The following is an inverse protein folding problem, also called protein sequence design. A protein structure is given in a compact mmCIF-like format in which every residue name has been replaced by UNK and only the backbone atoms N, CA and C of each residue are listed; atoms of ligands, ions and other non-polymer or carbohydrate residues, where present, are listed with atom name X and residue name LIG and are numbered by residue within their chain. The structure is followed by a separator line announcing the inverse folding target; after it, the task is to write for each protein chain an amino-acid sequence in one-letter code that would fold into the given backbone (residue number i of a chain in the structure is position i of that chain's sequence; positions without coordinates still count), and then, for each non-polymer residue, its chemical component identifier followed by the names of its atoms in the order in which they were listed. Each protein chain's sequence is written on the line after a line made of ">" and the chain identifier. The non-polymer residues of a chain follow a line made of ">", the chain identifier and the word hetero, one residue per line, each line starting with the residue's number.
data_IF_705823078021
#
_entry.id   IF_705823078021
#
_cell.length_a   1.000
_cell.length_b   1.000
_cell.length_c   1.000
_cell.angle_alpha   90.00
_cell.angle_beta   90.00
_cell.angle_gamma   90.00
#
_symmetry.space_group_name_H-M   'P 1'
#
loop_
_entity.id
_entity.type
_entity.pdbx_description
1 polymer ?
#
# COMPACT_ATOMS: atom_id res chain seq x y z
N UNK A 1 49.45 18.17 -6.62
CA UNK A 1 48.32 18.81 -5.82
C UNK A 1 47.44 19.58 -6.18
N UNK A 2 47.33 19.73 -7.72
CA UNK A 2 45.71 20.04 -8.84
C UNK A 2 45.08 19.19 -8.84
N UNK A 3 46.43 17.51 -9.40
CA UNK A 3 45.86 16.61 -9.86
C UNK A 3 44.62 16.21 -9.25
N UNK A 4 45.02 16.21 -7.89
CA UNK A 4 44.52 15.44 -6.65
C UNK A 4 43.44 15.61 -6.23
N UNK A 5 43.03 16.96 -6.34
CA UNK A 5 42.40 17.73 -6.12
C UNK A 5 41.28 17.47 -7.14
N UNK A 6 41.02 17.24 -8.60
CA UNK A 6 40.91 17.39 -9.49
C UNK A 6 40.22 15.89 -8.99
N UNK A 7 40.85 14.91 -9.01
CA UNK A 7 40.65 13.51 -9.05
C UNK A 7 38.88 13.10 -7.88
N UNK A 8 39.46 13.92 -6.94
CA UNK A 8 39.11 14.23 -5.19
C UNK A 8 37.51 14.41 -5.85
N UNK A 9 37.63 15.81 -6.58
CA UNK A 9 35.98 16.05 -7.16
C UNK A 9 35.32 15.61 -7.67
N UNK A 10 36.18 14.95 -9.03
CA UNK A 10 35.76 13.77 -9.69
C UNK A 10 34.84 12.51 -8.67
N UNK A 11 35.70 11.76 -7.88
CA UNK A 11 35.23 11.22 -7.08
C UNK A 11 34.33 11.20 -6.03
N UNK A 12 33.78 12.56 -5.76
CA UNK A 12 32.94 13.19 -4.83
C UNK A 12 31.68 13.13 -5.82
N UNK A 13 31.96 13.92 -6.71
CA UNK A 13 30.56 14.44 -8.06
C UNK A 13 30.12 13.11 -8.46
N UNK A 14 31.18 11.91 -8.68
CA UNK A 14 30.79 10.39 -9.05
C UNK A 14 30.05 9.39 -7.86
N UNK A 15 30.55 9.56 -6.23
CA UNK A 15 29.54 9.52 -5.38
C UNK A 15 28.30 10.36 -5.35
N UNK A 16 28.30 10.90 -5.28
CA UNK A 16 26.99 12.14 -5.60
C UNK A 16 26.09 11.80 -5.76
N UNK A 17 26.33 11.61 -7.61
CA UNK A 17 25.83 10.65 -8.75
C UNK A 17 25.34 9.22 -8.25
N UNK A 18 26.08 8.81 -7.64
CA UNK A 18 25.39 7.17 -7.43
C UNK A 18 24.58 7.43 -6.14
N UNK A 19 24.62 8.24 -5.29
CA UNK A 19 23.77 8.85 -4.05
C UNK A 19 22.65 9.20 -4.76
N UNK A 20 22.58 9.88 -5.95
CA UNK A 20 21.40 10.65 -6.44
C UNK A 20 20.72 9.13 -6.99
N UNK A 21 21.26 8.49 -8.04
CA UNK A 21 20.53 7.24 -8.54
C UNK A 21 20.10 6.06 -7.20
N UNK A 22 20.68 6.26 -6.33
CA UNK A 22 19.90 5.31 -4.94
C UNK A 22 18.88 5.80 -4.90
N UNK A 23 18.82 7.16 -4.58
CA UNK A 23 17.57 7.78 -4.19
C UNK A 23 16.83 8.44 -5.29
N UNK A 24 16.36 8.09 -6.43
CA UNK A 24 15.38 8.00 -7.40
C UNK A 24 14.08 6.90 -7.09
N UNK A 25 13.73 7.43 -6.84
CA UNK A 25 11.95 6.87 -6.77
C UNK A 25 11.15 6.21 -7.90
N UNK A 26 11.15 5.11 -7.98
CA UNK A 26 10.43 4.59 -8.86
C UNK A 26 9.21 5.33 -9.60
N UNK A 27 8.99 5.37 -10.98
CA UNK A 27 7.29 6.18 -10.96
C UNK A 27 6.84 5.03 -11.12
N UNK A 28 5.60 4.74 -10.60
CA UNK A 28 4.25 3.93 -10.93
C UNK A 28 3.45 4.62 -12.00
N UNK A 29 3.36 4.15 -13.65
CA UNK A 29 2.24 4.33 -14.14
C UNK A 29 1.11 3.52 -14.15
N UNK A 30 0.08 4.94 -13.71
CA UNK A 30 -1.01 3.96 -13.46
C UNK A 30 -2.53 4.81 -14.61
N UNK A 31 -3.02 3.84 -15.08
CA UNK A 31 -4.48 3.81 -15.51
C UNK A 31 -5.58 4.11 -14.88
N UNK A 32 -6.36 5.21 -14.59
CA UNK A 32 -7.48 5.25 -13.88
C UNK A 32 -8.65 5.26 -15.25
N UNK A 33 -9.43 4.63 -14.60
CA UNK A 33 -10.92 4.20 -15.31
C UNK A 33 -11.77 5.46 -15.78
N UNK A 34 -11.95 5.80 -17.00
CA UNK A 34 -12.67 7.00 -17.27
C UNK A 34 -13.93 7.37 -16.13
N UNK A 35 -14.63 6.55 -15.55
CA UNK A 35 -15.22 7.29 -14.30
C UNK A 35 -14.88 7.96 -13.36
N UNK A 36 -13.29 8.07 -12.88
CA UNK A 36 -12.98 8.73 -12.35
C UNK A 36 -12.80 10.05 -12.44
N UNK A 37 -12.69 10.98 -13.89
CA UNK A 37 -12.59 12.04 -14.48
C UNK A 37 -13.45 12.64 -14.22
N UNK A 38 -12.94 14.09 -13.94
CA UNK A 38 -13.78 15.20 -13.84
C UNK A 38 -14.55 15.16 -14.86
N UNK A 39 -16.00 15.54 -13.80
CA UNK A 39 -17.48 15.87 -14.98
C UNK A 39 -17.81 14.59 -15.41
N UNK A 40 -17.47 12.73 -15.60
CA UNK A 40 -18.14 12.11 -16.12
C UNK A 40 -19.56 11.73 -15.54
N UNK A 41 -20.27 11.35 -16.15
CA UNK A 41 -21.62 11.03 -16.05
C UNK A 41 -21.71 9.92 -16.48
N UNK A 42 -22.60 8.50 -15.79
CA UNK A 42 -22.80 7.50 -16.33
C UNK A 42 -24.29 6.85 -16.29
N UNK A 43 -24.51 6.04 -16.32
CA UNK A 43 -26.32 5.63 -16.65
C UNK A 43 -26.23 5.24 -15.31
N UNK A 44 -27.74 5.74 -14.85
CA UNK A 44 -28.18 5.86 -13.40
C UNK A 44 -28.62 3.91 -13.16
N UNK A 45 -28.18 3.55 -12.27
CA UNK A 45 -28.38 2.44 -11.35
C UNK A 45 -29.10 2.70 -10.49
N UNK A 46 -30.07 1.76 -10.22
CA UNK A 46 -31.05 1.59 -9.79
C UNK A 46 -31.14 -0.01 -8.74
N UNK A 47 -30.94 0.52 -7.36
CA UNK A 47 -31.04 -0.46 -6.37
C UNK A 47 -32.09 -1.98 -6.60
N UNK A 48 -33.02 -1.53 -7.37
CA UNK A 48 -34.73 -2.15 -7.29
C UNK A 48 -33.87 -2.87 -8.62
N UNK A 49 -33.34 -2.58 -9.01
CA UNK A 49 -32.99 -3.38 -10.63
C UNK A 49 -32.10 -4.78 -10.66
N UNK A 50 -31.28 -4.43 -9.90
CA UNK A 50 -30.18 -5.64 -9.36
C UNK A 50 -29.77 -5.89 -7.59
N UNK A 51 -29.98 -6.82 -7.55
CA UNK A 51 -28.98 -7.11 -6.16
C UNK A 51 -27.21 -6.91 -6.28
N UNK A 52 -26.92 -5.81 -5.19
CA UNK A 52 -25.64 -5.42 -4.94
C UNK A 52 -24.82 -6.76 -5.54
N UNK A 53 -25.14 -8.09 -4.89
CA UNK A 53 -24.36 -9.39 -5.80
C UNK A 53 -25.37 -9.56 -6.43
N UNK A 54 -24.75 -9.81 -8.10
CA UNK A 54 -25.50 -11.29 -8.51
C UNK A 54 -25.67 -12.40 -8.44
N UNK A 55 -26.22 -13.60 -8.77
CA UNK A 55 -26.29 -14.78 -9.03
C UNK A 55 -25.38 -15.23 -9.75
N UNK A 56 -24.52 -14.63 -10.59
CA UNK A 56 -23.54 -14.57 -11.14
C UNK A 56 -22.02 -14.44 -10.75
N UNK A 57 -22.24 -14.21 -9.28
CA UNK A 57 -21.12 -14.01 -8.49
C UNK A 57 -20.09 -12.68 -8.87
N UNK A 58 -21.42 -11.29 -9.36
CA UNK A 58 -20.73 -10.23 -9.52
C UNK A 58 -21.37 -9.28 -8.69
N UNK A 59 -20.47 -8.13 -8.29
CA UNK A 59 -20.52 -7.05 -7.43
C UNK A 59 -21.07 -6.04 -8.31
N UNK A 60 -21.63 -5.33 -8.10
CA UNK A 60 -22.25 -4.12 -8.80
C UNK A 60 -21.60 -2.73 -8.03
N UNK A 61 -20.76 -2.31 -8.63
CA UNK A 61 -20.06 -0.76 -8.11
C UNK A 61 -21.05 0.45 -8.75
N UNK A 62 -21.27 0.93 -7.77
CA UNK A 62 -22.04 2.36 -8.32
C UNK A 62 -22.12 3.37 -6.85
N UNK A 63 -21.91 5.04 -7.76
CA UNK A 63 -21.82 5.74 -6.78
C UNK A 63 -23.14 6.45 -6.02
N UNK A 64 -23.00 6.09 -4.98
CA UNK A 64 -24.16 6.10 -4.25
C UNK A 64 -24.56 7.58 -3.96
N UNK A 65 -23.86 9.00 -3.97
CA UNK A 65 -24.46 10.03 -4.13
C UNK A 65 -25.24 10.19 -5.66
N UNK A 66 -24.88 9.86 -7.06
CA UNK A 66 -25.46 10.16 -8.27
C UNK A 66 -26.74 8.90 -8.64
N UNK A 67 -25.95 7.78 -7.95
CA UNK A 67 -26.82 6.60 -8.72
C UNK A 67 -25.84 6.08 -9.86
N UNK A 68 -24.82 7.14 -10.36
CA UNK A 68 -24.66 6.10 -11.58
C UNK A 68 -23.28 4.61 -11.12
N UNK A 69 -23.99 4.00 -12.48
CA UNK A 69 -22.90 2.63 -12.59
C UNK A 69 -21.41 3.16 -12.68
N UNK A 70 -21.10 2.25 -11.54
CA UNK A 70 -19.02 2.55 -11.88
C UNK A 70 -18.61 1.25 -12.73
N UNK A 71 -18.79 0.21 -11.85
CA UNK A 71 -18.04 -0.96 -12.62
C UNK A 71 -19.39 -2.59 -12.32
N UNK A 72 -18.95 -3.68 -13.07
CA UNK A 72 -19.22 -4.82 -12.66
C UNK A 72 -18.10 -5.62 -12.22
N UNK A 73 -17.69 -5.79 -11.19
CA UNK A 73 -16.74 -6.87 -10.72
C UNK A 73 -16.84 -8.31 -10.16
N UNK A 74 -15.96 -9.13 -11.38
CA UNK A 74 -16.53 -10.84 -10.77
C UNK A 74 -16.01 -10.68 -9.25
N UNK A 75 -16.50 -11.33 -8.13
CA UNK A 75 -15.58 -11.88 -6.96
C UNK A 75 -14.93 -13.27 -7.36
N UNK A 76 -14.07 -13.23 -6.75
CA UNK A 76 -13.22 -14.29 -6.68
C UNK A 76 -14.23 -15.33 -6.37
N UNK A 77 -12.97 -16.49 -6.84
CA UNK A 77 -14.21 -18.18 -6.52
C UNK A 77 -12.24 -18.77 -5.20
N UNK A 78 -13.05 -19.58 -4.75
CA UNK A 78 -12.26 -20.39 -3.68
C UNK A 78 -11.10 -20.80 -4.15
N UNK A 79 -10.98 -20.99 -5.52
CA UNK A 79 -9.67 -21.80 -6.39
C UNK A 79 -8.56 -20.34 -6.59
N UNK A 80 -9.21 -19.24 -7.00
CA UNK A 80 -8.64 -18.08 -7.41
C UNK A 80 -7.76 -17.60 -6.19
N UNK A 81 -8.78 -17.65 -5.00
CA UNK A 81 -7.86 -17.55 -3.73
C UNK A 81 -6.86 -18.17 -3.39
N UNK A 82 -6.78 -19.67 -3.55
CA UNK A 82 -5.77 -20.47 -3.39
C UNK A 82 -4.65 -20.11 -4.14
N UNK A 83 -4.91 -19.77 -5.66
CA UNK A 83 -4.13 -19.19 -6.28
C UNK A 83 -3.33 -18.06 -6.02
N UNK A 84 -3.79 -17.23 -5.45
CA UNK A 84 -3.46 -15.65 -4.94
C UNK A 84 -2.27 -16.24 -3.45
N UNK A 85 -3.07 -16.83 -2.52
CA UNK A 85 -2.20 -17.66 -1.58
C UNK A 85 -1.02 -18.06 -1.60
N UNK A 86 -0.83 -19.04 -2.98
CA UNK A 86 0.15 -20.01 -3.06
C UNK A 86 0.99 -19.16 -3.85
N UNK A 87 0.98 -18.03 -5.02
CA UNK A 87 1.60 -17.01 -5.45
C UNK A 87 2.05 -15.97 -4.03
N UNK A 88 1.42 -15.53 -3.20
CA UNK A 88 1.90 -14.79 -2.21
C UNK A 88 3.02 -15.58 -1.51
N UNK A 89 2.69 -17.12 -1.23
CA UNK A 89 3.69 -17.23 -0.13
C UNK A 89 5.06 -17.62 -1.04
N UNK A 90 4.63 -17.58 -2.19
CA UNK A 90 6.14 -17.59 -3.05
C UNK A 90 6.91 -16.31 -2.77
N UNK A 91 6.35 -15.28 -3.35
CA UNK A 91 7.02 -14.13 -3.24
C UNK A 91 7.25 -13.51 -2.39
N UNK A 92 6.68 -13.92 -1.22
CA UNK A 92 7.18 -13.61 0.19
C UNK A 92 8.55 -14.34 0.75
N UNK A 93 8.51 -15.63 0.42
CA UNK A 93 10.20 -16.10 0.19
C UNK A 93 11.37 -15.42 -0.26
N UNK A 94 11.11 -14.97 -1.07
CA UNK A 94 12.13 -13.55 -1.45
C UNK A 94 11.85 -12.71 -1.19
N UNK A 95 10.89 -12.11 -0.87
CA UNK A 95 10.74 -10.58 -0.20
C UNK A 95 10.89 -10.32 1.39
N UNK A 96 11.08 -11.57 1.74
CA UNK A 96 11.55 -11.53 3.62
C UNK A 96 13.22 -11.70 3.63
N UNK A 97 13.60 -11.76 2.89
CA UNK A 97 15.12 -11.07 2.76
C UNK A 97 15.41 -9.96 1.82
N UNK A 98 14.41 -9.09 1.63
CA UNK A 98 14.97 -7.92 1.79
C UNK A 98 15.58 -7.15 2.82
N UNK A 99 16.23 -6.37 2.15
CA UNK A 99 16.70 -5.41 2.75
C UNK A 99 15.66 -4.60 3.45
N UNK A 100 16.22 -3.26 5.21
CA UNK A 100 15.33 -2.38 5.02
C UNK A 100 14.98 -1.11 3.97
N UNK A 101 16.13 -1.11 3.21
CA UNK A 101 16.13 -0.05 2.24
C UNK A 101 15.57 -0.89 0.97
N UNK A 102 15.73 -1.65 0.42
CA UNK A 102 14.68 -2.14 -0.50
C UNK A 102 13.27 -2.03 0.24
N UNK A 103 12.78 -2.17 1.47
CA UNK A 103 11.57 -2.20 2.36
C UNK A 103 11.46 -0.29 1.47
N UNK A 104 12.04 0.27 2.35
CA UNK A 104 11.59 1.54 2.09
C UNK A 104 11.68 2.02 0.88
N UNK A 105 12.49 2.03 0.08
CA UNK A 105 12.41 2.55 -1.68
C UNK A 105 10.73 1.98 -1.75
N UNK A 106 10.16 0.66 -1.76
CA UNK A 106 8.98 0.29 -1.98
C UNK A 106 7.84 1.22 -1.61
N UNK A 107 8.15 1.85 -0.21
CA UNK A 107 7.00 2.18 0.44
C UNK A 107 7.54 4.06 0.30
N UNK A 108 8.42 4.01 -0.55
CA UNK A 108 8.29 5.89 -1.05
C UNK A 108 7.82 5.69 -1.97
N UNK A 109 8.06 4.98 -3.32
CA UNK A 109 7.10 4.66 -4.15
C UNK A 109 5.92 4.97 -4.02
N UNK A 110 5.29 4.18 -3.39
CA UNK A 110 3.85 4.16 -3.17
C UNK A 110 3.42 5.70 -2.41
N UNK A 111 4.22 6.21 -1.40
CA UNK A 111 4.16 7.68 -0.99
C UNK A 111 4.39 8.74 -2.17
N UNK A 112 4.99 8.56 -3.11
CA UNK A 112 4.89 9.20 -4.47
C UNK A 112 4.32 9.20 -5.35
N UNK A 113 3.12 8.13 -5.76
CA UNK A 113 2.60 8.04 -6.03
C UNK A 113 1.11 9.01 -6.13
N UNK A 114 0.98 8.63 -4.32
CA UNK A 114 -0.27 8.96 -3.70
C UNK A 114 -0.15 10.37 -3.68
N UNK A 115 0.81 11.09 -3.67
CA UNK A 115 1.53 12.38 -3.35
C UNK A 115 1.09 12.94 -5.15
N UNK A 116 1.25 12.57 -5.97
CA UNK A 116 1.38 12.65 -7.58
C UNK A 116 0.11 12.84 -8.24
N UNK A 117 -0.79 11.72 -7.39
CA UNK A 117 -2.42 11.28 -7.88
C UNK A 117 -3.26 11.69 -7.18
N UNK A 118 -3.15 12.48 -5.91
CA UNK A 118 -3.56 12.58 -4.85
C UNK A 118 -5.21 13.02 -5.27
N UNK A 119 -5.08 14.28 -6.63
CA UNK A 119 -7.03 14.50 -6.28
C UNK A 119 -7.54 13.22 -7.20
N UNK A 120 -7.13 12.30 -8.67
CA UNK A 120 -8.16 11.29 -8.47
C UNK A 120 -8.32 10.46 -7.59
N UNK A 121 -7.39 10.28 -6.97
CA UNK A 121 -7.34 8.95 -5.46
C UNK A 121 -8.46 9.14 -5.12
N UNK A 122 -8.35 10.76 -4.30
CA UNK A 122 -9.73 11.25 -3.51
C UNK A 122 -11.17 11.12 -4.34
N UNK A 123 -10.57 11.13 -5.43
CA UNK A 123 -12.35 11.50 -6.43
C UNK A 123 -12.86 9.62 -6.37
N UNK A 124 -11.82 8.91 -6.44
CA UNK A 124 -12.50 7.38 -7.18
C UNK A 124 -12.72 6.99 -5.14
N UNK A 125 -12.17 7.56 -4.37
CA UNK A 125 -12.68 7.17 -3.05
C UNK A 125 -13.86 7.77 -2.73
N UNK A 126 -14.18 9.05 -2.99
CA UNK A 126 -15.73 9.71 -2.99
C UNK A 126 -16.70 9.00 -4.07
N UNK A 127 -16.10 8.69 -5.16
CA UNK A 127 -17.46 8.15 -6.10
C UNK A 127 -17.81 7.13 -5.47
N UNK A 128 -17.33 6.03 -4.98
CA UNK A 128 -17.16 4.27 -4.19
C UNK A 128 -18.21 4.57 -2.78
N UNK A 129 -17.86 5.88 -2.33
CA UNK A 129 -18.45 5.99 -0.63
C UNK A 129 -19.48 6.58 -0.73
N UNK A 130 -19.30 7.62 -1.70
CA UNK A 130 -20.12 8.97 -1.46
C UNK A 130 -19.86 10.23 -0.75
N UNK A 131 -18.48 9.96 -0.16
CA UNK A 131 -18.04 10.87 1.13
C UNK A 131 -18.00 12.32 0.16
N UNK A 132 -17.01 13.45 1.15
CA UNK A 132 -16.69 14.35 0.52
C UNK A 132 -15.13 14.23 0.35
N UNK A 133 -14.60 15.39 -0.34
CA UNK A 133 -13.14 15.37 -1.05
C UNK A 133 -12.58 15.80 -0.08
N UNK A 134 -13.37 16.40 1.09
CA UNK A 134 -12.56 16.81 2.46
C UNK A 134 -11.93 16.15 3.26
N UNK A 135 -13.07 14.99 3.50
CA UNK A 135 -13.32 13.62 4.56
C UNK A 135 -12.24 12.81 3.39
N UNK A 136 -12.20 12.78 2.10
CA UNK A 136 -11.13 11.40 1.65
C UNK A 136 -9.96 12.20 1.82
N UNK A 137 -9.82 13.75 1.49
CA UNK A 137 -8.11 14.11 1.79
C UNK A 137 -7.70 14.13 2.81
N UNK A 138 -8.30 14.34 3.89
CA UNK A 138 -7.36 14.16 5.54
C UNK A 138 -7.67 12.69 5.96
N UNK A 139 -9.12 12.19 6.18
CA UNK A 139 -9.59 10.46 6.68
C UNK A 139 -8.46 9.37 5.73
N UNK A 140 -8.42 9.63 4.88
CA UNK A 140 -7.79 8.75 4.13
C UNK A 140 -6.20 8.96 3.50
N UNK A 141 -6.01 10.31 2.26
CA UNK A 141 -5.22 10.01 1.26
C UNK A 141 -3.69 10.90 3.02
N UNK A 142 -4.15 11.86 3.46
CA UNK A 142 -3.07 12.11 4.55
C UNK A 142 -2.84 11.11 5.72
N UNK A 143 -3.92 10.49 6.22
CA UNK A 143 -3.64 9.63 7.18
C UNK A 143 -2.58 8.17 6.55
N UNK A 144 -2.87 7.85 5.21
CA UNK A 144 -2.16 7.06 4.57
C UNK A 144 -0.71 7.50 4.21
N UNK A 145 -0.37 8.60 4.17
CA UNK A 145 0.71 9.82 3.85
C UNK A 145 1.88 9.86 4.85
N UNK A 146 1.13 9.95 6.39
CA UNK A 146 1.40 10.34 7.25
C UNK A 146 1.95 8.87 7.64
N UNK A 147 1.42 7.42 7.82
CA UNK A 147 1.52 6.46 7.85
C UNK A 147 2.78 5.89 7.43
N UNK A 148 2.46 6.28 6.14
CA UNK A 148 4.18 5.68 5.06
C UNK A 148 5.49 6.38 5.31
N UNK A 149 5.50 7.60 5.86
CA UNK A 149 6.13 8.36 6.16
C UNK A 149 6.90 8.23 7.53
N UNK A 150 5.56 7.69 8.29
CA UNK A 150 6.72 7.09 10.19
C UNK A 150 7.08 5.91 9.81
N UNK A 151 6.57 4.83 8.75
CA UNK A 151 7.02 3.79 8.65
C UNK A 151 8.40 3.87 7.74
N UNK A 152 8.79 5.11 6.90
CA UNK A 152 9.94 4.92 6.09
C UNK A 152 11.17 5.33 6.99
N UNK A 153 10.50 5.88 7.91
CA UNK A 153 11.94 7.00 9.10
C UNK A 153 12.15 6.04 10.06
N UNK A 154 11.10 5.54 10.44
CA UNK A 154 10.85 4.96 11.77
C UNK A 154 11.11 3.34 12.15
N UNK A 155 10.48 2.36 11.20
CA UNK A 155 10.05 0.70 10.86
C UNK A 155 11.06 0.03 11.26
N UNK A 156 12.47 0.75 10.48
CA UNK A 156 13.59 -0.23 10.77
C UNK A 156 14.05 -0.27 12.41
N UNK A 157 13.96 0.83 12.85
CA UNK A 157 14.39 1.37 14.50
C UNK A 157 12.69 -0.11 15.27
N UNK A 158 12.08 -0.35 14.55
CA UNK A 158 10.81 -0.54 16.01
C UNK A 158 11.10 -2.30 15.51
N UNK A 159 11.65 -2.76 14.57
CA UNK A 159 11.78 -4.22 13.92
C UNK A 159 13.50 -4.94 14.63
N UNK A 160 14.38 -3.95 14.94
CA UNK A 160 15.63 -4.07 15.33
C UNK A 160 15.51 -4.86 16.67
N UNK A 161 16.62 -6.29 16.18
CA UNK A 161 16.33 -6.75 18.05
C UNK A 161 16.85 -6.32 18.84
N UNK A 162 15.88 -6.65 20.20
CA UNK A 162 15.99 -5.90 21.34
C UNK A 162 17.00 -6.95 22.40
N UNK A 163 17.54 -6.41 22.73
CA UNK A 163 18.28 -6.99 24.22
C UNK A 163 17.60 -6.94 25.40
N UNK A 164 17.32 -7.68 26.08
CA UNK A 164 16.66 -8.19 27.84
C UNK A 164 17.65 -8.41 28.33
N UNK A 165 17.60 -7.32 29.50
CA UNK A 165 18.08 -7.50 30.85
C UNK A 165 17.96 -9.04 31.42
N UNK A 166 18.92 -9.61 31.93
CA UNK A 166 19.09 -11.49 32.64
C UNK A 166 19.27 -10.83 33.91
N UNK A 167 18.58 -11.74 34.67
CA UNK A 167 19.03 -11.66 36.48
C UNK A 167 20.59 -11.74 36.78
N UNK A 168 21.05 -11.72 38.00
CA UNK A 168 22.52 -12.02 38.02
C UNK A 168 23.19 -13.27 37.56
N UNK A 169 22.26 -14.45 37.60
CA UNK A 169 22.34 -16.07 37.44
C UNK A 169 22.55 -16.24 36.15
N UNK A 170 22.12 -15.65 35.44
CA UNK A 170 21.89 -15.66 34.07
C UNK A 170 23.39 -14.23 33.53
N UNK A 171 23.80 -14.06 34.29
CA UNK A 171 24.45 -12.51 33.42
C UNK A 171 25.59 -13.33 32.22
N UNK A 172 26.12 -14.61 32.20
CA UNK A 172 26.78 -15.28 31.68
C UNK A 172 25.65 -15.48 29.57
N UNK A 173 24.59 -15.08 30.01
CA UNK A 173 23.76 -15.42 28.60
C UNK A 173 23.55 -13.96 28.01
N UNK A 174 22.86 -14.01 27.01
CA UNK A 174 22.74 -13.05 26.07
C UNK A 174 21.05 -13.58 25.63
N UNK A 175 19.76 -12.26 26.41
CA UNK A 175 18.58 -12.53 26.03
C UNK A 175 18.16 -11.48 24.91
N UNK A 176 17.97 -12.01 23.67
CA UNK A 176 17.44 -11.06 22.43
C UNK A 176 16.12 -11.22 22.09
N UNK A 177 15.15 -10.37 21.71
CA UNK A 177 14.15 -10.79 21.32
C UNK A 177 14.44 -10.28 19.70
N UNK A 178 14.48 -10.72 18.80
CA UNK A 178 13.88 -10.62 16.90
C UNK A 178 12.43 -11.09 16.80
N UNK A 179 12.24 -9.84 15.27
CA UNK A 179 10.83 -9.95 15.03
C UNK A 179 11.15 -10.69 13.77
N UNK A 180 10.70 -11.72 13.24
CA UNK A 180 10.59 -12.29 12.02
C UNK A 180 9.53 -11.87 11.28
N UNK A 181 9.23 -11.94 10.06
CA UNK A 181 8.16 -12.13 9.21
C UNK A 181 7.17 -13.49 9.55
N UNK A 182 5.90 -12.80 9.71
CA UNK A 182 5.29 -13.89 9.91
C UNK A 182 4.88 -14.82 8.14
N UNK A 183 5.14 -14.56 7.75
CA UNK A 183 4.77 -15.21 6.18
C UNK A 183 3.84 -14.41 4.66
N UNK A 184 2.49 -15.08 4.87
CA UNK A 184 1.52 -14.69 4.20
C UNK A 184 0.41 -14.16 5.20
N UNK A 185 0.58 -12.78 5.22
CA UNK A 185 -0.75 -12.46 6.34
C UNK A 185 -2.49 -11.87 5.51
N UNK A 186 -3.27 -11.76 6.16
CA UNK A 186 -4.56 -11.30 5.19
C UNK A 186 -5.24 -10.16 6.31
N UNK A 187 -5.70 -9.58 5.82
CA UNK A 187 -6.74 -8.43 6.03
C UNK A 187 -8.01 -8.24 5.44
N UNK A 188 -9.02 -7.84 6.23
CA UNK A 188 -10.23 -7.62 6.14
C UNK A 188 -10.46 -6.27 6.31
N UNK A 189 -11.02 -5.51 5.37
CA UNK A 189 -10.58 -4.01 5.56
C UNK A 189 -12.35 -4.03 5.16
N UNK A 190 -12.97 -2.70 5.75
CA UNK A 190 -14.31 -2.19 6.01
C UNK A 190 -14.55 -1.15 4.87
N UNK A 191 -15.48 -0.65 4.67
CA UNK A 191 -15.95 0.17 3.31
C UNK A 191 -16.05 1.49 3.75
N UNK A 192 -15.70 1.88 4.91
CA UNK A 192 -15.83 3.69 5.03
C UNK A 192 -14.34 4.29 4.89
N UNK A 193 -13.23 3.72 5.08
CA UNK A 193 -12.15 4.51 4.56
C UNK A 193 -11.78 3.31 3.52
N UNK A 194 -12.00 3.24 2.11
CA UNK A 194 -11.14 1.97 0.93
C UNK A 194 -9.35 2.48 1.27
N UNK A 195 -9.40 3.74 0.85
CA UNK A 195 -7.93 3.47 0.74
C UNK A 195 -6.58 3.36 2.02
N UNK A 196 -7.51 4.20 2.88
CA UNK A 196 -6.54 3.93 3.78
C UNK A 196 -6.68 2.30 4.48
N UNK A 197 -7.31 1.39 5.05
CA UNK A 197 -7.84 0.68 5.24
C UNK A 197 -7.21 -0.38 4.54
N UNK A 198 -6.95 -0.26 2.89
CA UNK A 198 -6.38 -1.06 2.30
C UNK A 198 -4.89 -1.19 2.53
N UNK A 199 -4.42 0.48 2.30
CA UNK A 199 -2.86 1.02 2.28
C UNK A 199 -2.11 0.33 3.47
N UNK A 200 -3.40 0.86 4.83
CA UNK A 200 -2.63 0.23 5.88
C UNK A 200 -2.39 -0.72 6.59
N UNK A 201 -2.87 -1.87 5.94
CA UNK A 201 -2.09 -3.22 6.48
C UNK A 201 -1.47 -3.52 5.68
N UNK A 202 -1.25 -2.80 4.03
CA UNK A 202 -0.46 -3.69 3.55
C UNK A 202 1.11 -2.61 3.91
N UNK A 203 1.24 -1.35 3.70
CA UNK A 203 2.58 -0.54 4.80
C UNK A 203 3.30 -1.44 5.71
N UNK A 204 2.43 -1.92 6.48
CA UNK A 204 3.09 -2.31 7.54
C UNK A 204 3.24 -4.03 7.46
N UNK A 205 2.75 -4.63 6.76
CA UNK A 205 3.03 -6.26 6.62
C UNK A 205 4.17 -6.49 5.53
N UNK A 206 4.14 -5.37 4.26
CA UNK A 206 5.63 -5.06 3.51
C UNK A 206 6.44 -4.80 4.45
N UNK A 207 6.80 -3.65 4.76
CA UNK A 207 7.92 -3.13 5.91
C UNK A 207 8.43 -4.34 6.51
N UNK A 208 7.40 -5.14 7.02
CA UNK A 208 7.92 -6.29 8.20
C UNK A 208 8.18 -7.46 7.56
N UNK A 209 8.55 -7.37 6.26
CA UNK A 209 9.12 -8.74 5.24
C UNK A 209 8.12 -9.82 4.96
N UNK A 210 6.41 -9.33 5.42
CA UNK A 210 5.60 -10.16 5.01
C UNK A 210 4.90 -10.48 3.34
N UNK A 211 4.20 -10.81 3.18
CA UNK A 211 3.43 -10.83 1.82
C UNK A 211 1.93 -10.59 2.52
N UNK A 212 1.57 -9.96 1.45
CA UNK A 212 -0.16 -9.89 1.94
C UNK A 212 -1.64 -10.16 0.99
N UNK A 213 -2.31 -10.37 1.55
CA UNK A 213 -3.62 -10.79 0.74
C UNK A 213 -5.08 -9.81 1.51
N UNK A 214 -5.52 -8.86 1.11
CA UNK A 214 -6.58 -7.75 1.47
C UNK A 214 -7.75 -8.31 0.73
N UNK A 215 -8.40 -8.67 1.59
CA UNK A 215 -10.15 -8.58 1.29
C UNK A 215 -10.64 -7.64 1.08
N UNK A 216 -10.75 -6.95 0.53
CA UNK A 216 -11.57 -5.55 0.10
C UNK A 216 -13.73 -5.63 0.61
N UNK A 217 -13.94 -4.48 1.27
CA UNK A 217 -15.17 -4.63 1.16
C UNK A 217 -16.23 -5.01 -0.15
N UNK A 218 -17.11 -5.28 -0.55
CA UNK A 218 -17.89 -5.77 -1.47
C UNK A 218 -18.99 -4.31 -1.66
N UNK A 219 -18.89 -3.53 -0.89
CA UNK A 219 -19.39 -2.30 -0.72
C UNK A 219 -18.70 -0.94 -1.88
N UNK A 220 -17.30 -1.30 -1.82
CA UNK A 220 -16.22 0.00 -2.52
C UNK A 220 -15.23 -1.27 -3.15
N UNK A 221 -15.60 -2.28 -3.81
CA UNK A 221 -14.68 -2.84 -4.49
C UNK A 221 -14.08 -2.08 -5.83
N UNK A 222 -14.83 -0.78 -6.16
CA UNK A 222 -14.34 -0.32 -7.25
C UNK A 222 -13.40 0.54 -7.02
N UNK A 223 -13.19 1.25 -5.70
CA UNK A 223 -12.21 1.95 -5.49
C UNK A 223 -10.67 1.27 -4.96
N UNK A 224 -11.30 -0.40 -4.61
CA UNK A 224 -9.60 -1.44 -3.83
C UNK A 224 -9.35 -1.93 -5.28
#
# INVERSE_FOLDING_TARGET
>A
MLVEIVCACVALAACLQLLRRRRRVPSIEQHYPEEAKPGWQGATFRLADAPLISKENKITCYDPATGYLLASVSADTPDTIDSKISRAAEAQRAWKNSSFEERRQCLRTMLAWIQRDLDIIARIACRDTGKTAIDAAFGELLTTCAKLTWTIQHGERVLRPERRAGNLLLAHKRCTVLHEPLGVVAACVSWNYPVHNMLGPIISALFAGNAIIVKCSEHVVWSS
#
